data_IF_094783745213
#
_entry.id   IF_094783745213
#
_cell.length_a   1.000
_cell.length_b   1.000
_cell.length_c   1.000
_cell.angle_alpha   90.00
_cell.angle_beta   90.00
_cell.angle_gamma   90.00
#
_symmetry.space_group_name_H-M   'P 1'
#
loop_
_entity.id
_entity.type
_entity.pdbx_description
1 polymer ?
2 water ?
#
# COMPACT_ATOMS: atom_id res chain seq x y z
N UNK A 3 -6.28 -6.25 17.13
CA UNK A 3 -5.44 -5.47 16.12
C UNK A 3 -4.05 -6.08 15.65
N UNK A 4 -4.05 -7.18 14.88
CA UNK A 4 -2.84 -7.63 14.12
C UNK A 4 -3.10 -8.88 13.27
N UNK A 5 -4.11 -8.78 12.41
CA UNK A 5 -4.39 -9.77 11.33
C UNK A 5 -3.39 -9.71 10.14
N UNK A 6 -2.72 -8.55 10.02
CA UNK A 6 -1.67 -8.27 9.04
C UNK A 6 -0.70 -7.24 9.59
N UNK A 7 0.48 -7.21 8.97
CA UNK A 7 1.61 -6.54 9.54
C UNK A 7 2.11 -5.62 8.41
N UNK A 8 1.57 -4.39 8.34
CA UNK A 8 1.98 -3.43 7.34
C UNK A 8 3.49 -3.21 7.45
N UNK A 9 4.13 -3.04 6.31
CA UNK A 9 5.56 -2.70 6.24
C UNK A 9 5.81 -1.25 6.65
N UNK A 10 6.77 -1.08 7.57
CA UNK A 10 7.14 0.22 8.01
C UNK A 10 8.67 0.36 7.92
N UNK A 11 9.16 1.48 7.39
CA UNK A 11 10.56 1.81 7.50
C UNK A 11 10.66 2.86 8.55
N UNK A 12 11.76 2.84 9.31
CA UNK A 12 11.87 3.84 10.33
C UNK A 12 13.26 4.43 10.16
N UNK A 13 13.35 5.75 10.21
CA UNK A 13 14.58 6.44 10.02
C UNK A 13 14.76 7.37 11.21
N UNK A 14 15.99 7.48 11.69
CA UNK A 14 16.29 8.46 12.70
C UNK A 14 17.20 9.46 12.05
N UNK A 15 16.74 10.68 11.93
CA UNK A 15 17.55 11.73 11.39
C UNK A 15 18.18 12.46 12.57
N UNK A 16 18.96 13.49 12.25
CA UNK A 16 19.66 14.24 13.29
C UNK A 16 18.64 14.75 14.25
N UNK A 17 17.55 15.33 13.75
CA UNK A 17 16.67 15.98 14.71
C UNK A 17 15.24 15.45 14.70
N UNK A 18 15.01 14.34 13.99
CA UNK A 18 13.66 13.84 13.98
C UNK A 18 13.66 12.38 13.57
N UNK A 19 12.54 11.73 13.82
CA UNK A 19 12.35 10.43 13.29
C UNK A 19 11.31 10.53 12.22
N UNK A 20 11.37 9.60 11.28
CA UNK A 20 10.30 9.43 10.32
C UNK A 20 10.01 7.95 10.24
N UNK A 21 8.74 7.61 10.31
CA UNK A 21 8.27 6.26 10.01
C UNK A 21 7.46 6.39 8.77
N UNK A 22 7.69 5.48 7.86
CA UNK A 22 6.87 5.41 6.64
C UNK A 22 6.17 4.07 6.67
N UNK A 23 4.84 4.06 6.62
CA UNK A 23 4.09 2.84 6.79
C UNK A 23 3.29 2.65 5.52
N UNK A 24 3.41 1.48 4.91
CA UNK A 24 2.62 1.17 3.71
C UNK A 24 1.31 0.68 4.24
N UNK A 25 0.32 1.54 4.07
CA UNK A 25 -1.02 1.29 4.59
C UNK A 25 -1.95 1.55 3.41
N UNK A 26 -1.78 0.77 2.32
CA UNK A 26 -2.64 1.07 1.20
C UNK A 26 -4.14 0.82 1.52
N UNK A 27 -5.02 1.59 0.93
CA UNK A 27 -6.46 1.32 0.97
C UNK A 27 -7.11 1.72 2.28
N UNK A 28 -6.51 2.65 3.05
CA UNK A 28 -7.14 3.14 4.30
C UNK A 28 -6.98 4.62 4.25
N UNK A 29 -8.02 5.38 4.62
CA UNK A 29 -7.84 6.82 4.73
C UNK A 29 -6.91 7.03 5.89
N UNK A 30 -5.97 7.97 5.76
CA UNK A 30 -5.03 8.36 6.79
C UNK A 30 -5.69 8.76 8.09
N UNK A 31 -6.92 9.21 7.99
CA UNK A 31 -7.66 9.63 9.16
C UNK A 31 -8.21 8.42 9.92
N UNK A 32 -8.40 7.28 9.27
CA UNK A 32 -8.75 6.08 9.98
C UNK A 32 -7.53 5.42 10.68
N UNK A 33 -6.37 6.05 10.65
CA UNK A 33 -5.17 5.33 11.11
C UNK A 33 -4.76 6.02 12.38
N UNK A 34 -4.70 5.25 13.46
CA UNK A 34 -4.36 5.89 14.72
C UNK A 34 -2.84 5.77 14.96
N UNK A 35 -2.22 6.89 15.25
CA UNK A 35 -0.82 6.92 15.49
C UNK A 35 -0.61 7.56 16.83
N UNK A 36 -0.04 6.83 17.77
CA UNK A 36 0.24 7.45 19.05
C UNK A 36 1.46 6.87 19.64
N UNK A 37 2.01 7.61 20.57
CA UNK A 37 3.11 7.13 21.39
C UNK A 37 2.67 7.06 22.81
N UNK A 38 3.07 6.00 23.47
CA UNK A 38 2.72 5.85 24.84
C UNK A 38 3.93 5.20 25.46
N UNK A 39 4.59 5.92 26.36
CA UNK A 39 5.72 5.36 27.11
C UNK A 39 6.81 4.83 26.16
N UNK A 40 7.11 5.62 25.15
CA UNK A 40 8.15 5.31 24.25
C UNK A 40 7.68 4.49 23.10
N UNK A 41 6.49 3.90 23.13
CA UNK A 41 6.14 2.97 22.11
C UNK A 41 5.32 3.69 21.08
N UNK A 42 5.81 3.70 19.85
CA UNK A 42 5.02 4.30 18.78
C UNK A 42 4.07 3.24 18.26
N UNK A 43 2.77 3.49 18.27
CA UNK A 43 1.89 2.54 17.62
C UNK A 43 1.21 3.14 16.43
N UNK A 44 0.92 2.25 15.52
CA UNK A 44 0.22 2.64 14.32
C UNK A 44 -0.88 1.60 14.18
N UNK A 45 -2.11 2.02 14.32
CA UNK A 45 -3.11 0.96 14.29
C UNK A 45 -4.32 1.41 13.57
N UNK A 46 -5.10 0.42 13.15
CA UNK A 46 -6.30 0.74 12.44
C UNK A 46 -6.78 -0.53 11.82
N UNK A 47 -7.66 -0.41 10.87
CA UNK A 47 -8.23 -1.58 10.33
C UNK A 47 -8.43 -1.39 8.86
N UNK A 48 -7.83 -2.25 8.06
CA UNK A 48 -8.01 -2.09 6.64
C UNK A 48 -9.13 -3.01 6.25
N UNK A 49 -10.06 -2.49 5.50
CA UNK A 49 -11.07 -3.29 4.88
C UNK A 49 -10.57 -3.61 3.47
N UNK A 50 -11.14 -4.64 2.90
CA UNK A 50 -10.77 -5.03 1.55
C UNK A 50 -12.02 -5.54 0.85
N UNK A 51 -12.13 -5.13 -0.41
CA UNK A 51 -13.15 -5.61 -1.34
C UNK A 51 -13.16 -7.11 -1.35
N UNK A 52 -12.05 -7.78 -1.07
CA UNK A 52 -12.04 -9.21 -1.19
C UNK A 52 -12.90 -9.90 -0.11
N UNK A 53 -13.39 -9.14 0.87
CA UNK A 53 -14.26 -9.72 1.89
C UNK A 53 -15.70 -9.70 1.42
N UNK A 54 -15.94 -8.98 0.34
CA UNK A 54 -17.26 -8.83 -0.28
C UNK A 54 -17.25 -9.71 -1.54
N UNK A 55 -18.16 -10.68 -1.57
CA UNK A 55 -18.31 -11.55 -2.75
C UNK A 55 -17.02 -12.24 -3.05
N UNK A 56 -16.40 -12.73 -1.98
CA UNK A 56 -15.11 -13.39 -1.97
C UNK A 56 -14.98 -14.50 -2.98
N UNK A 57 -16.07 -15.23 -3.18
CA UNK A 57 -16.07 -16.35 -4.08
C UNK A 57 -15.90 -15.81 -5.54
N UNK A 58 -16.18 -14.54 -5.79
CA UNK A 58 -15.99 -13.99 -7.16
C UNK A 58 -14.52 -13.65 -7.46
N UNK A 59 -13.68 -13.71 -6.42
CA UNK A 59 -12.25 -13.48 -6.57
C UNK A 59 -11.51 -14.67 -7.08
N UNK A 60 -10.72 -14.48 -8.12
CA UNK A 60 -9.86 -15.54 -8.61
C UNK A 60 -8.51 -15.45 -7.93
N UNK A 61 -8.19 -14.29 -7.35
CA UNK A 61 -7.04 -14.17 -6.50
C UNK A 61 -7.26 -13.14 -5.44
N UNK A 62 -6.75 -13.51 -4.29
CA UNK A 62 -6.77 -12.66 -3.18
C UNK A 62 -5.40 -12.68 -2.59
N UNK A 63 -4.66 -11.59 -2.76
CA UNK A 63 -3.30 -11.55 -2.23
C UNK A 63 -3.17 -10.43 -1.22
N UNK A 64 -4.08 -9.48 -1.27
CA UNK A 64 -3.97 -8.30 -0.46
C UNK A 64 -4.40 -8.59 0.94
N UNK A 65 -3.52 -8.25 1.86
CA UNK A 65 -3.76 -8.46 3.26
C UNK A 65 -4.55 -7.30 3.81
N UNK A 66 -5.42 -7.56 4.76
CA UNK A 66 -6.13 -6.46 5.37
C UNK A 66 -6.54 -6.94 6.75
N UNK A 67 -7.43 -6.18 7.36
CA UNK A 67 -7.78 -6.49 8.72
C UNK A 67 -7.13 -5.46 9.61
N UNK A 68 -7.19 -5.75 10.89
CA UNK A 68 -6.72 -4.83 11.88
C UNK A 68 -5.21 -4.92 11.85
N UNK A 69 -4.52 -3.82 12.10
CA UNK A 69 -3.09 -3.95 12.27
C UNK A 69 -2.77 -3.12 13.48
N UNK A 70 -1.62 -3.38 14.07
CA UNK A 70 -1.20 -2.65 15.17
C UNK A 70 0.30 -2.82 15.18
N UNK A 71 0.99 -1.86 14.57
CA UNK A 71 2.42 -1.91 14.48
C UNK A 71 2.92 -1.15 15.68
N UNK A 72 3.92 -1.67 16.35
CA UNK A 72 4.50 -0.97 17.46
C UNK A 72 6.03 -0.91 17.32
N UNK A 73 6.63 0.21 17.69
CA UNK A 73 8.06 0.30 17.62
C UNK A 73 8.49 0.98 18.91
N UNK A 74 9.59 0.52 19.50
CA UNK A 74 10.01 1.03 20.75
C UNK A 74 11.02 2.08 20.33
N UNK A 75 10.56 3.32 20.19
CA UNK A 75 11.42 4.34 19.68
C UNK A 75 12.35 4.83 20.82
N UNK A 76 13.48 5.41 20.47
CA UNK A 76 14.38 5.93 21.55
C UNK A 76 13.70 7.04 22.34
N UNK A 77 14.21 7.30 23.56
CA UNK A 77 13.70 8.31 24.47
C UNK A 77 13.74 9.71 23.85
N UNK A 78 14.63 9.93 22.86
CA UNK A 78 14.75 11.22 22.23
C UNK A 78 13.54 11.59 21.40
N UNK A 79 12.69 10.60 21.05
CA UNK A 79 11.47 10.84 20.25
C UNK A 79 10.52 11.66 21.11
N UNK A 80 10.21 12.88 20.66
CA UNK A 80 9.24 13.74 21.36
C UNK A 80 7.85 13.26 21.06
N UNK A 81 7.28 12.49 21.95
CA UNK A 81 5.89 12.04 21.90
C UNK A 81 4.92 13.12 21.66
N UNK A 82 5.24 14.37 21.99
CA UNK A 82 4.31 15.48 21.75
C UNK A 82 4.45 16.17 20.39
N UNK A 83 5.26 15.64 19.50
CA UNK A 83 5.57 16.38 18.27
C UNK A 83 5.15 15.60 17.09
N UNK A 84 4.41 14.54 17.32
CA UNK A 84 4.17 13.62 16.23
C UNK A 84 3.28 14.31 15.20
N UNK A 85 3.65 14.29 13.92
CA UNK A 85 2.62 14.49 12.88
C UNK A 85 2.49 13.23 12.07
N UNK A 86 1.37 13.06 11.35
CA UNK A 86 1.19 11.84 10.55
C UNK A 86 0.35 12.26 9.38
N UNK A 87 0.82 11.99 8.16
CA UNK A 87 0.15 12.43 6.95
C UNK A 87 0.43 11.36 5.90
N UNK A 88 -0.59 11.06 5.09
CA UNK A 88 -0.52 9.93 4.25
C UNK A 88 -0.65 10.42 2.85
N UNK A 89 -0.06 9.71 1.93
CA UNK A 89 -0.23 10.04 0.56
C UNK A 89 -0.08 8.74 -0.23
N UNK A 90 -1.00 8.48 -1.13
CA UNK A 90 -1.00 7.25 -1.87
C UNK A 90 -0.77 6.00 -0.99
N UNK A 91 -1.39 5.94 0.17
CA UNK A 91 -1.33 4.71 0.90
C UNK A 91 -0.12 4.67 1.79
N UNK A 92 0.79 5.65 1.72
CA UNK A 92 1.97 5.60 2.60
C UNK A 92 1.74 6.62 3.72
N UNK A 93 1.76 6.20 4.96
CA UNK A 93 1.59 7.14 6.05
C UNK A 93 3.00 7.53 6.50
N UNK A 94 3.24 8.82 6.61
CA UNK A 94 4.50 9.29 6.99
C UNK A 94 4.35 9.95 8.33
N UNK A 95 5.01 9.38 9.33
CA UNK A 95 4.88 9.88 10.67
C UNK A 95 6.21 10.52 11.04
N UNK A 96 6.17 11.78 11.45
CA UNK A 96 7.35 12.53 11.71
C UNK A 96 7.33 12.90 13.15
N UNK A 97 8.45 12.67 13.83
CA UNK A 97 8.52 12.89 15.26
C UNK A 97 9.84 13.61 15.52
N UNK A 98 9.78 14.87 15.94
CA UNK A 98 11.03 15.54 16.29
C UNK A 98 11.65 14.88 17.49
N UNK A 99 12.96 15.04 17.58
CA UNK A 99 13.63 14.65 18.82
C UNK A 99 13.56 15.77 19.83
N UNK A 100 13.42 15.37 21.09
CA UNK A 100 13.52 16.21 22.28
C UNK A 100 14.78 17.10 22.19
N UNK A 101 14.67 18.36 22.70
CA UNK A 101 15.89 19.12 23.00
C UNK A 101 16.81 18.36 24.02
N UNK A 102 16.23 17.78 25.09
CA UNK A 102 17.04 16.99 26.09
C UNK A 102 16.70 15.49 26.13
N UNK B 4 15.47 -6.68 -3.08
CA UNK B 4 14.15 -7.38 -2.92
C UNK B 4 13.10 -6.88 -3.98
N UNK B 5 12.86 -7.71 -4.99
CA UNK B 5 11.89 -7.40 -6.07
C UNK B 5 10.58 -7.01 -5.42
N UNK B 6 10.06 -5.84 -5.74
CA UNK B 6 8.75 -5.52 -5.25
C UNK B 6 7.71 -6.34 -6.08
N UNK B 7 6.84 -7.09 -5.42
CA UNK B 7 5.75 -7.80 -6.08
C UNK B 7 4.47 -7.25 -5.42
N UNK B 8 3.85 -6.22 -5.99
CA UNK B 8 2.73 -5.60 -5.28
C UNK B 8 1.56 -6.58 -5.33
N UNK B 9 0.86 -6.69 -4.22
CA UNK B 9 -0.23 -7.67 -4.07
C UNK B 9 -1.45 -7.16 -4.79
N UNK B 10 -2.17 -8.07 -5.37
CA UNK B 10 -3.33 -7.77 -6.24
C UNK B 10 -4.46 -8.71 -5.85
N UNK B 11 -5.69 -8.23 -5.82
CA UNK B 11 -6.81 -9.15 -5.80
C UNK B 11 -7.47 -8.97 -7.12
N UNK B 12 -8.09 -10.02 -7.61
CA UNK B 12 -8.73 -9.93 -8.88
C UNK B 12 -10.07 -10.58 -8.70
N UNK B 13 -11.08 -9.90 -9.18
CA UNK B 13 -12.41 -10.32 -8.98
C UNK B 13 -13.13 -10.32 -10.33
N UNK B 14 -14.00 -11.31 -10.52
CA UNK B 14 -14.87 -11.35 -11.71
C UNK B 14 -16.26 -10.99 -11.32
N UNK B 15 -16.75 -9.87 -11.82
CA UNK B 15 -18.12 -9.46 -11.54
C UNK B 15 -18.97 -9.86 -12.75
N UNK B 16 -20.26 -9.53 -12.70
CA UNK B 16 -21.13 -9.90 -13.82
C UNK B 16 -20.64 -9.18 -15.08
N UNK B 17 -20.41 -7.88 -15.02
CA UNK B 17 -19.96 -7.20 -16.26
C UNK B 17 -18.50 -6.77 -16.36
N UNK B 18 -17.72 -7.11 -15.32
CA UNK B 18 -16.33 -6.65 -15.26
C UNK B 18 -15.45 -7.61 -14.52
N UNK B 19 -14.17 -7.55 -14.84
CA UNK B 19 -13.17 -7.98 -13.89
C UNK B 19 -12.68 -6.70 -13.21
N UNK B 20 -12.24 -6.84 -11.96
CA UNK B 20 -11.71 -5.75 -11.22
C UNK B 20 -10.40 -6.31 -10.65
N UNK B 21 -9.32 -5.56 -10.84
CA UNK B 21 -8.06 -5.90 -10.26
C UNK B 21 -7.77 -4.78 -9.26
N UNK B 22 -7.43 -5.13 -8.04
CA UNK B 22 -7.12 -4.14 -7.04
C UNK B 22 -5.67 -4.41 -6.76
N UNK B 23 -4.85 -3.37 -6.76
CA UNK B 23 -3.41 -3.56 -6.62
C UNK B 23 -2.94 -2.62 -5.54
N UNK B 24 -2.32 -3.18 -4.55
CA UNK B 24 -1.73 -2.36 -3.53
C UNK B 24 -0.41 -1.80 -4.09
N UNK B 25 -0.44 -0.52 -4.43
CA UNK B 25 0.69 0.19 -5.00
C UNK B 25 0.94 1.41 -4.16
N UNK B 26 1.19 1.21 -2.87
CA UNK B 26 1.40 2.38 -2.05
C UNK B 26 2.65 3.19 -2.48
N UNK B 27 2.56 4.50 -2.40
CA UNK B 27 3.71 5.34 -2.60
C UNK B 27 3.91 5.74 -4.05
N UNK B 28 2.90 5.52 -4.90
CA UNK B 28 3.01 5.83 -6.31
C UNK B 28 1.78 6.62 -6.63
N UNK B 29 1.91 7.72 -7.37
CA UNK B 29 0.70 8.38 -7.89
C UNK B 29 0.09 7.45 -8.92
N UNK B 30 -1.23 7.29 -8.87
CA UNK B 30 -1.87 6.40 -9.81
C UNK B 30 -1.42 6.66 -11.27
N UNK B 31 -1.08 7.91 -11.58
CA UNK B 31 -0.78 8.30 -12.95
C UNK B 31 0.57 7.73 -13.37
N UNK B 32 1.38 7.33 -12.40
CA UNK B 32 2.65 6.72 -12.70
C UNK B 32 2.59 5.21 -12.86
N UNK B 33 1.41 4.64 -12.77
CA UNK B 33 1.33 3.19 -12.93
C UNK B 33 0.93 2.90 -14.37
N UNK B 34 1.66 2.05 -15.02
CA UNK B 34 1.35 1.74 -16.41
C UNK B 34 0.48 0.48 -16.42
N UNK B 35 -0.76 0.66 -16.83
CA UNK B 35 -1.73 -0.41 -16.94
C UNK B 35 -1.84 -0.67 -18.43
N UNK B 36 -1.66 -1.90 -18.86
CA UNK B 36 -1.86 -2.19 -20.27
C UNK B 36 -2.49 -3.52 -20.31
N UNK B 37 -3.19 -3.82 -21.39
CA UNK B 37 -3.64 -5.17 -21.55
C UNK B 37 -3.44 -5.57 -23.01
N UNK B 38 -2.75 -6.67 -23.26
CA UNK B 38 -2.56 -7.05 -24.66
C UNK B 38 -2.66 -8.56 -24.65
N UNK B 39 -3.25 -9.14 -25.70
CA UNK B 39 -3.35 -10.57 -25.81
C UNK B 39 -4.02 -11.21 -24.62
N UNK B 40 -5.01 -10.55 -24.03
CA UNK B 40 -5.74 -11.18 -22.93
C UNK B 40 -4.98 -11.11 -21.60
N UNK B 41 -3.88 -10.37 -21.57
CA UNK B 41 -3.02 -10.35 -20.37
C UNK B 41 -2.90 -8.92 -19.84
N UNK B 42 -3.38 -8.71 -18.63
CA UNK B 42 -3.37 -7.41 -18.02
C UNK B 42 -2.08 -7.24 -17.26
N UNK B 43 -1.41 -6.13 -17.54
CA UNK B 43 -0.10 -5.85 -17.03
C UNK B 43 -0.17 -4.58 -16.18
N UNK B 44 0.57 -4.57 -15.11
CA UNK B 44 0.75 -3.34 -14.35
C UNK B 44 2.23 -3.21 -14.13
N UNK B 45 2.75 -2.01 -14.31
CA UNK B 45 4.19 -1.89 -14.31
C UNK B 45 4.48 -0.51 -13.77
N UNK B 46 5.62 -0.30 -13.12
CA UNK B 46 5.89 1.01 -12.59
C UNK B 46 7.07 0.88 -11.68
N UNK B 47 7.32 1.91 -10.90
CA UNK B 47 8.52 1.92 -10.10
C UNK B 47 8.15 2.77 -8.89
N UNK B 48 8.61 2.34 -7.74
CA UNK B 48 8.43 3.09 -6.58
C UNK B 48 9.83 3.42 -6.06
N UNK B 49 10.08 4.67 -5.76
CA UNK B 49 11.22 5.08 -5.00
C UNK B 49 10.88 4.85 -3.50
N UNK B 50 11.90 4.67 -2.69
CA UNK B 50 11.66 4.62 -1.25
C UNK B 50 12.61 5.54 -0.56
N UNK B 51 12.11 6.20 0.47
CA UNK B 51 12.91 7.05 1.28
C UNK B 51 14.13 6.26 1.82
N UNK B 52 13.99 4.93 1.93
CA UNK B 52 15.06 4.18 2.53
C UNK B 52 16.39 4.10 1.75
N UNK B 53 16.39 4.47 0.47
CA UNK B 53 17.63 4.35 -0.36
C UNK B 53 18.41 5.63 -0.23
N UNK B 54 17.78 6.64 0.39
CA UNK B 54 18.50 7.86 0.81
C UNK B 54 18.87 7.79 2.28
N UNK B 55 20.14 8.04 2.62
CA UNK B 55 20.61 8.04 4.03
C UNK B 55 20.17 6.73 4.63
N UNK B 56 20.42 5.64 3.92
CA UNK B 56 20.05 4.32 4.34
C UNK B 56 20.55 4.02 5.76
N UNK B 57 21.75 4.51 6.08
CA UNK B 57 22.39 4.16 7.34
C UNK B 57 21.59 4.78 8.52
N UNK B 58 20.63 5.68 8.23
CA UNK B 58 19.87 6.37 9.27
C UNK B 58 18.65 5.54 9.65
N UNK B 59 18.40 4.49 8.90
CA UNK B 59 17.17 3.73 9.13
C UNK B 59 17.49 2.70 10.12
N UNK B 60 16.58 2.56 11.03
CA UNK B 60 16.76 1.60 12.11
C UNK B 60 15.88 0.45 11.73
N UNK B 61 15.05 0.62 10.69
CA UNK B 61 14.31 -0.52 10.19
C UNK B 61 13.92 -0.27 8.75
N UNK B 62 14.13 -1.26 7.90
CA UNK B 62 13.71 -1.11 6.52
C UNK B 62 13.06 -2.39 6.11
N UNK B 63 11.88 -2.31 5.56
CA UNK B 63 11.28 -3.52 5.00
C UNK B 63 10.30 -3.12 3.89
N UNK B 64 10.02 -1.85 3.69
CA UNK B 64 9.05 -1.54 2.62
C UNK B 64 9.69 -1.87 1.29
N UNK B 65 8.97 -2.54 0.39
CA UNK B 65 9.62 -2.97 -0.89
C UNK B 65 9.46 -1.84 -1.86
N UNK B 66 10.39 -1.72 -2.79
CA UNK B 66 10.27 -0.68 -3.78
C UNK B 66 11.05 -1.04 -5.04
N UNK B 67 11.20 -0.10 -5.96
CA UNK B 67 11.92 -0.44 -7.18
C UNK B 67 10.85 -0.70 -8.19
N UNK B 68 11.22 -1.43 -9.25
CA UNK B 68 10.32 -1.57 -10.39
C UNK B 68 9.42 -2.73 -10.03
N UNK B 69 8.22 -2.74 -10.58
CA UNK B 69 7.46 -3.93 -10.46
C UNK B 69 6.88 -4.13 -11.83
N UNK B 70 6.54 -5.36 -12.16
CA UNK B 70 5.86 -5.55 -13.38
C UNK B 70 5.08 -6.82 -13.16
N UNK B 71 3.75 -6.77 -13.12
CA UNK B 71 3.06 -8.05 -12.96
C UNK B 71 2.12 -8.21 -14.10
N UNK B 72 1.86 -9.46 -14.46
CA UNK B 72 0.98 -9.72 -15.57
C UNK B 72 -0.08 -10.67 -15.10
N UNK B 73 -1.33 -10.47 -15.53
CA UNK B 73 -2.45 -11.36 -15.15
C UNK B 73 -3.24 -11.73 -16.39
N UNK B 74 -3.04 -12.94 -16.92
CA UNK B 74 -3.96 -13.45 -17.97
C UNK B 74 -5.38 -13.36 -17.44
N UNK B 75 -6.30 -12.79 -18.22
CA UNK B 75 -7.71 -12.81 -17.77
C UNK B 75 -8.49 -13.68 -18.75
N UNK B 76 -9.69 -14.08 -18.37
CA UNK B 76 -10.50 -14.88 -19.33
C UNK B 76 -10.71 -14.12 -20.64
N UNK B 77 -11.05 -14.84 -21.70
CA UNK B 77 -11.26 -14.24 -23.04
C UNK B 77 -12.39 -13.28 -23.03
N UNK B 78 -13.32 -13.41 -22.07
CA UNK B 78 -14.39 -12.45 -21.96
C UNK B 78 -13.87 -11.02 -21.64
N UNK B 79 -12.65 -10.91 -21.12
CA UNK B 79 -12.17 -9.60 -20.65
C UNK B 79 -11.93 -8.75 -21.88
N UNK B 80 -12.37 -7.51 -21.85
CA UNK B 80 -12.20 -6.63 -22.99
C UNK B 80 -11.12 -5.60 -22.64
N UNK B 81 -9.96 -5.82 -23.21
CA UNK B 81 -8.77 -5.05 -23.04
C UNK B 81 -9.05 -3.62 -23.37
N UNK B 82 -9.90 -3.36 -24.36
CA UNK B 82 -10.05 -2.02 -24.87
C UNK B 82 -10.87 -1.15 -23.96
N UNK B 83 -11.57 -1.75 -23.01
CA UNK B 83 -12.42 -0.92 -22.16
C UNK B 83 -11.84 -0.60 -20.81
N UNK B 84 -10.59 -0.96 -20.61
CA UNK B 84 -10.05 -0.86 -19.24
C UNK B 84 -10.11 0.55 -18.71
N UNK B 85 -10.50 0.68 -17.44
CA UNK B 85 -10.33 1.95 -16.73
C UNK B 85 -9.54 1.64 -15.44
N UNK B 86 -8.93 2.66 -14.84
CA UNK B 86 -8.12 2.44 -13.64
C UNK B 86 -8.30 3.73 -12.87
N UNK B 87 -8.51 3.63 -11.56
CA UNK B 87 -8.52 4.78 -10.68
C UNK B 87 -7.75 4.36 -9.39
N UNK B 88 -7.06 5.30 -8.76
CA UNK B 88 -6.31 4.94 -7.57
C UNK B 88 -6.68 5.79 -6.37
N UNK B 89 -6.56 5.21 -5.19
CA UNK B 89 -6.90 5.92 -3.98
C UNK B 89 -6.18 5.30 -2.81
N UNK B 90 -5.51 6.13 -2.02
CA UNK B 90 -4.80 5.60 -0.88
C UNK B 90 -3.86 4.48 -1.31
N UNK B 91 -3.32 4.59 -2.51
CA UNK B 91 -2.30 3.65 -3.02
C UNK B 91 -2.85 2.33 -3.49
N UNK B 92 -4.18 2.23 -3.62
CA UNK B 92 -4.78 1.00 -4.24
C UNK B 92 -5.10 1.41 -5.65
N UNK B 93 -4.66 0.68 -6.63
CA UNK B 93 -5.11 1.01 -7.98
C UNK B 93 -6.21 0.02 -8.26
N UNK B 94 -7.35 0.50 -8.68
CA UNK B 94 -8.43 -0.38 -8.94
C UNK B 94 -8.63 -0.37 -10.44
N UNK B 95 -8.42 -1.50 -11.08
CA UNK B 95 -8.51 -1.53 -12.52
C UNK B 95 -9.78 -2.27 -12.92
N UNK B 96 -10.61 -1.63 -13.74
CA UNK B 96 -11.82 -2.32 -14.22
C UNK B 96 -11.71 -2.71 -15.66
N UNK B 97 -11.98 -3.98 -15.92
CA UNK B 97 -11.88 -4.50 -17.23
C UNK B 97 -13.29 -4.99 -17.59
N UNK B 98 -13.96 -4.34 -18.56
CA UNK B 98 -15.30 -4.76 -18.89
C UNK B 98 -15.26 -6.08 -19.64
N UNK B 99 -16.32 -6.86 -19.52
CA UNK B 99 -16.39 -8.10 -20.27
C UNK B 99 -16.92 -7.79 -21.66
N UNK B 100 -16.57 -8.60 -22.65
CA UNK B 100 -17.09 -8.46 -23.98
C UNK B 100 -18.53 -9.01 -23.96
N UNK B 101 -19.43 -8.43 -24.77
CA UNK B 101 -20.73 -9.08 -24.93
C UNK B 101 -20.52 -10.54 -25.44
N UNK B 102 -21.37 -11.47 -25.01
CA UNK B 102 -21.25 -12.92 -25.44
C UNK B 102 -21.37 -13.04 -26.96
N UNK B 103 -20.69 -14.03 -27.55
CA UNK B 103 -20.64 -14.19 -29.05
C UNK B 103 -21.95 -14.66 -29.63
#
# INVERSE_FOLDING_TARGET
>A
VVTAQWVPRVDIKEEVNHFVLYADLPGIDPSQIEVQMDKGILSIRGERKSESSTETERFSRIERRYGSFHRRFALPDSADADGITAAGRNGVLEIRIPKRPAA
>B
VVTAQWVPRVDIKEEVNHFVLYADLPGIDPSQIEVQMDKGILSIRGERKSESSTETERFSRIERRYGSFHRRFALPDSADADGITAAGRNGVLEIRIPKRPAA
#
